data_IF_296948406746
#
_entry.id   IF_296948406746
#
_cell.length_a   1.000
_cell.length_b   1.000
_cell.length_c   1.000
_cell.angle_alpha   90.00
_cell.angle_beta   90.00
_cell.angle_gamma   90.00
#
_symmetry.space_group_name_H-M   'P 1'
#
loop_
_entity.id
_entity.type
_entity.pdbx_description
1 polymer ?
#
# COMPACT_ATOMS: atom_id res chain seq x y z
N UNK A 1 -7.99 15.13 -17.07
CA UNK A 1 -7.18 14.34 -17.99
C UNK A 1 -7.67 12.73 -17.90
N UNK A 2 -7.65 12.68 -19.33
CA UNK A 2 -8.06 11.04 -19.96
C UNK A 2 -7.19 10.10 -19.36
N UNK A 3 -7.46 8.65 -19.29
CA UNK A 3 -6.39 7.93 -18.48
C UNK A 3 -5.00 7.47 -19.20
N UNK A 4 -5.77 7.64 -20.94
CA UNK A 4 -4.17 7.04 -21.91
C UNK A 4 -3.31 8.58 -21.40
N UNK A 5 -3.78 9.89 -21.45
CA UNK A 5 -2.82 11.05 -21.38
C UNK A 5 -2.31 11.22 -19.64
N UNK A 6 -3.22 10.94 -18.92
CA UNK A 6 -2.73 10.38 -17.66
C UNK A 6 -1.20 9.76 -17.23
N UNK A 7 -1.30 8.28 -17.91
CA UNK A 7 -0.33 7.76 -18.31
C UNK A 7 0.79 7.94 -18.84
N UNK A 8 0.21 8.23 -20.13
CA UNK A 8 2.17 9.04 -20.95
C UNK A 8 2.33 9.56 -20.17
N UNK A 9 1.73 10.78 -19.04
CA UNK A 9 2.16 12.37 -18.87
C UNK A 9 3.19 11.60 -17.56
N UNK A 10 2.47 10.33 -16.38
CA UNK A 10 3.27 9.50 -15.62
C UNK A 10 4.72 9.25 -16.01
N UNK A 11 4.27 8.78 -17.33
CA UNK A 11 5.61 7.72 -17.62
C UNK A 11 6.70 8.65 -18.13
N UNK A 12 6.52 9.97 -18.91
CA UNK A 12 7.24 10.71 -19.19
C UNK A 12 7.94 11.63 -17.39
N UNK A 13 7.41 11.89 -16.79
CA UNK A 13 7.43 12.11 -15.29
C UNK A 13 8.50 11.30 -14.74
N UNK A 14 8.61 9.73 -14.38
CA UNK A 14 8.92 8.92 -14.01
C UNK A 14 10.27 8.27 -14.88
N UNK A 15 10.27 8.60 -15.76
CA UNK A 15 11.46 8.37 -16.71
C UNK A 15 12.58 10.15 -16.67
N UNK A 16 11.85 10.86 -16.66
CA UNK A 16 13.06 11.81 -16.35
C UNK A 16 13.99 11.66 -14.82
N UNK A 17 13.21 11.97 -14.11
CA UNK A 17 13.15 11.77 -12.89
C UNK A 17 14.11 10.15 -12.29
N UNK A 18 14.49 9.42 -12.63
CA UNK A 18 14.90 8.50 -12.61
C UNK A 18 15.54 8.60 -11.56
N UNK A 19 17.31 8.93 -11.73
CA UNK A 19 18.46 8.89 -11.60
C UNK A 19 19.00 9.41 -10.27
N UNK A 20 17.62 10.30 -9.98
CA UNK A 20 17.66 11.77 -8.53
C UNK A 20 16.75 10.75 -8.06
N UNK A 21 15.18 10.23 -8.05
CA UNK A 21 14.70 10.00 -7.57
C UNK A 21 14.62 9.39 -6.30
N UNK A 22 15.93 8.26 -5.49
CA UNK A 22 15.72 7.99 -4.08
C UNK A 22 16.22 9.68 -3.57
N UNK A 23 17.28 9.99 -3.82
CA UNK A 23 17.80 11.31 -2.81
C UNK A 23 16.63 11.91 -2.67
N UNK A 24 16.07 12.08 -3.86
CA UNK A 24 14.94 13.42 -3.52
C UNK A 24 13.76 13.09 -2.89
N UNK A 25 13.17 11.60 -2.70
CA UNK A 25 12.41 10.87 -1.82
C UNK A 25 13.06 11.18 -0.75
N UNK A 26 14.22 10.56 -0.16
CA UNK A 26 15.01 11.30 0.89
C UNK A 26 14.74 12.19 1.45
N UNK A 27 15.02 13.16 0.83
CA UNK A 27 14.86 14.26 1.05
C UNK A 27 13.38 15.62 1.32
N UNK A 28 12.54 15.00 0.77
CA UNK A 28 11.59 15.25 0.51
C UNK A 28 10.34 14.88 1.85
N UNK A 29 10.76 13.58 2.50
CA UNK A 29 10.42 12.71 3.36
C UNK A 29 11.27 13.26 4.60
N UNK A 30 12.17 14.00 4.54
CA UNK A 30 13.11 14.42 5.95
C UNK A 30 13.99 12.86 6.12
N UNK A 31 14.09 11.94 5.31
CA UNK A 31 14.69 11.09 6.15
C UNK A 31 13.64 10.04 6.62
N UNK A 32 12.42 10.41 6.73
CA UNK A 32 11.80 9.06 7.11
C UNK A 32 11.23 8.06 6.68
N UNK A 33 11.68 8.06 4.90
CA UNK A 33 11.00 6.92 4.11
C UNK A 33 11.56 5.53 4.58
N UNK A 34 13.17 5.19 4.94
CA UNK A 34 13.28 3.78 4.94
C UNK A 34 12.59 3.57 6.60
N UNK A 35 12.12 4.79 7.36
CA UNK A 35 11.94 3.82 8.45
C UNK A 35 9.87 3.51 8.03
N UNK A 36 9.35 4.26 7.29
CA UNK A 36 8.20 3.68 6.55
C UNK A 36 8.27 2.76 5.86
N UNK A 37 8.97 2.33 5.01
CA UNK A 37 9.18 0.96 4.42
C UNK A 37 9.60 0.01 5.07
N UNK A 38 10.17 -0.13 6.16
CA UNK A 38 10.42 -0.95 7.39
C UNK A 38 9.08 -1.05 7.98
N UNK A 39 7.67 -0.23 8.48
CA UNK A 39 6.64 -0.56 8.59
C UNK A 39 5.98 -1.27 7.58
N UNK A 40 5.89 -1.25 6.15
CA UNK A 40 5.22 -1.58 5.46
C UNK A 40 5.57 -3.19 5.10
N UNK A 41 7.46 -3.42 5.27
CA UNK A 41 7.73 -4.64 4.93
C UNK A 41 7.16 -5.39 6.61
N UNK A 42 6.95 -4.90 7.43
CA UNK A 42 6.69 -5.63 9.14
C UNK A 42 5.12 -6.17 8.57
N UNK A 43 4.39 -4.99 7.55
CA UNK A 43 2.68 -5.72 7.54
C UNK A 43 2.73 -6.72 6.29
N UNK A 44 3.46 -6.76 5.32
CA UNK A 44 3.60 -7.60 4.96
C UNK A 44 3.54 -9.15 5.14
N UNK A 45 4.43 -9.48 6.60
CA UNK A 45 4.35 -10.61 7.24
C UNK A 45 5.20 -11.81 6.20
N UNK A 46 5.84 -10.83 5.66
CA UNK A 46 6.93 -12.24 4.81
C UNK A 46 7.73 -12.91 5.51
N UNK A 47 8.14 -13.79 4.86
CA UNK A 47 9.44 -14.79 6.02
C UNK A 47 10.02 -15.06 5.04
N UNK A 48 11.20 -16.18 5.75
CA UNK A 48 12.06 -16.66 4.78
C UNK A 48 11.62 -17.93 3.59
N UNK A 49 11.82 -17.71 2.78
CA UNK A 49 11.23 -18.76 1.21
C UNK A 49 10.22 -18.16 0.91
N UNK A 50 9.62 -16.66 1.21
CA UNK A 50 7.87 -16.89 0.69
C UNK A 50 8.45 -15.82 -0.69
N UNK A 51 7.42 -15.59 -1.37
CA UNK A 51 7.53 -14.89 -2.75
C UNK A 51 6.72 -13.47 -2.76
N UNK A 52 7.37 -12.39 -3.01
CA UNK A 52 7.13 -11.26 -2.77
C UNK A 52 6.64 -10.79 -4.09
N UNK A 53 5.74 -9.72 -4.33
CA UNK A 53 5.44 -8.52 -5.56
C UNK A 53 6.05 -7.37 -5.23
N UNK A 54 6.62 -6.69 -5.69
CA UNK A 54 6.40 -4.77 -5.30
C UNK A 54 6.33 -4.02 -6.70
N UNK A 55 4.97 -3.65 -6.63
CA UNK A 55 3.96 -3.25 -7.60
C UNK A 55 4.51 -1.68 -8.10
N UNK A 56 4.80 -1.38 -9.10
CA UNK A 56 5.38 0.23 -9.30
C UNK A 56 6.63 0.36 -8.66
N UNK A 57 7.68 -0.48 -8.51
CA UNK A 57 8.59 -0.54 -7.88
C UNK A 57 9.30 0.43 -7.77
N UNK A 58 9.96 1.35 -9.27
CA UNK A 58 10.56 2.12 -9.10
C UNK A 58 12.07 1.79 -9.04
N UNK A 59 12.94 2.39 -8.25
CA UNK A 59 13.93 2.24 -8.22
C UNK A 59 14.39 0.61 -7.50
N UNK A 60 13.57 0.01 -7.16
CA UNK A 60 14.04 -1.17 -6.28
C UNK A 60 13.97 -1.56 -4.93
N UNK A 61 13.95 -0.03 -4.13
CA UNK A 61 14.24 -0.39 -2.95
C UNK A 61 13.14 -1.05 -1.78
N UNK A 62 11.74 -1.04 -2.26
CA UNK A 62 11.51 -2.28 -1.38
C UNK A 62 11.53 -3.55 -1.95
N UNK A 63 11.41 -3.50 -3.70
CA UNK A 63 11.89 -4.94 -3.60
C UNK A 63 13.28 -5.76 -3.00
N UNK A 64 14.62 -4.75 -3.01
CA UNK A 64 15.28 -5.13 -1.78
C UNK A 64 15.43 -5.43 -0.67
N UNK A 65 13.97 -4.53 -0.30
CA UNK A 65 13.89 -5.06 1.45
C UNK A 65 12.91 -6.12 1.19
N UNK A 66 12.10 -6.89 0.37
CA UNK A 66 11.43 -7.88 0.77
C UNK A 66 12.36 -9.24 0.23
N UNK A 67 13.86 -8.75 -1.20
CA UNK A 67 14.38 -10.46 -0.95
C UNK A 67 15.46 -10.59 0.10
N UNK A 68 15.80 -9.28 1.22
CA UNK A 68 16.59 -9.61 2.21
C UNK A 68 15.29 -10.22 3.17
N UNK A 69 14.43 -10.22 3.01
CA UNK A 69 13.62 -10.84 4.07
C UNK A 69 12.72 -12.69 3.60
N UNK A 70 12.79 -12.32 2.19
CA UNK A 70 12.67 -13.59 1.67
C UNK A 70 14.09 -14.72 1.83
N UNK A 71 14.79 -14.10 1.93
CA UNK A 71 16.39 -14.54 1.45
C UNK A 71 16.76 -15.87 0.27
N UNK A 72 17.60 -16.17 0.50
CA UNK A 72 18.03 -17.09 -0.75
C UNK A 72 17.12 -18.74 -1.06
N UNK A 73 16.35 -18.90 -0.66
CA UNK A 73 14.99 -19.62 -0.85
C UNK A 73 13.82 -19.28 -0.98
N UNK A 74 12.98 -18.07 -1.28
CA UNK A 74 12.86 -17.29 -1.68
C UNK A 74 12.45 -16.14 -3.04
N UNK A 75 11.93 -15.33 -2.85
CA UNK A 75 12.13 -14.27 -4.50
C UNK A 75 10.98 -13.63 -4.33
N UNK A 76 11.64 -11.90 -4.61
CA UNK A 76 11.11 -11.05 -4.45
C UNK A 76 11.22 -10.64 -5.93
N UNK A 77 10.09 -10.07 -6.65
CA UNK A 77 9.80 -9.33 -7.91
C UNK A 77 9.81 -8.00 -7.89
N UNK A 78 10.08 -7.34 -8.61
CA UNK A 78 9.82 -5.56 -8.95
C UNK A 78 8.89 -5.34 -10.01
N UNK A 79 7.90 -5.00 -9.83
CA UNK A 79 7.60 -4.70 -11.83
C UNK A 79 7.35 -2.88 -11.99
N UNK A 80 7.62 -2.15 -12.99
CA UNK A 80 7.20 -1.56 -12.82
C UNK A 80 7.19 -0.73 -14.28
N UNK A 81 6.26 0.14 -15.38
CA UNK A 81 6.12 0.44 -16.02
C UNK A 81 7.35 1.26 -16.97
N UNK A 82 8.04 1.83 -16.19
CA UNK A 82 8.91 2.98 -16.67
C UNK A 82 10.31 1.65 -16.55
N UNK A 83 10.96 1.96 -17.95
CA UNK A 83 12.54 1.59 -18.78
C UNK A 83 13.61 1.78 -17.58
N UNK A 84 13.41 3.10 -17.23
CA UNK A 84 14.68 3.75 -16.90
C UNK A 84 14.76 3.63 -15.35
N UNK A 85 13.41 3.67 -14.53
CA UNK A 85 13.58 3.15 -13.00
C UNK A 85 14.05 1.40 -12.96
N UNK A 86 13.29 0.85 -13.66
CA UNK A 86 14.18 -0.51 -14.24
C UNK A 86 15.37 -0.80 -14.16
N UNK A 87 16.49 0.35 -15.42
CA UNK A 87 17.16 0.11 -15.26
C UNK A 87 18.25 0.72 -14.15
N UNK A 88 17.37 1.53 -13.51
CA UNK A 88 18.14 2.16 -11.93
C UNK A 88 17.99 1.03 -11.00
N UNK A 89 17.30 0.56 -10.60
CA UNK A 89 17.14 -0.81 -9.97
C UNK A 89 17.91 -1.83 -10.41
N UNK A 90 18.37 -2.11 -11.60
CA UNK A 90 18.79 -2.92 -12.26
C UNK A 90 20.15 -3.12 -11.72
N UNK A 91 20.92 -1.29 -12.03
CA UNK A 91 22.13 -1.05 -11.28
C UNK A 91 22.87 -1.39 -10.06
N UNK A 92 21.61 -1.38 -9.20
CA UNK A 92 21.92 -1.65 -7.67
C UNK A 92 21.79 -3.15 -7.41
N UNK A 93 21.83 -4.06 -8.41
CA UNK A 93 22.08 -5.37 -8.59
C UNK A 93 23.09 -5.57 -7.86
N UNK A 94 24.23 -4.98 -8.01
CA UNK A 94 26.00 -5.22 -7.89
C UNK A 94 25.68 -4.97 -6.08
N UNK A 95 25.11 -4.18 -5.29
CA UNK A 95 25.14 -3.87 -4.45
C UNK A 95 24.24 -5.10 -3.23
N UNK A 96 24.04 -5.88 -3.82
CA UNK A 96 23.17 -7.06 -3.62
C UNK A 96 23.48 -8.43 -3.74
N UNK A 97 24.62 -8.29 -4.12
CA UNK A 97 24.48 -9.85 -4.53
C UNK A 97 24.08 -11.42 -3.82
N UNK A 98 23.51 -11.10 -2.60
CA UNK A 98 22.87 -12.21 -2.73
C UNK A 98 20.92 -12.24 -2.50
N UNK A 99 20.92 -11.43 -2.78
CA UNK A 99 19.12 -11.12 -3.35
C UNK A 99 18.93 -11.92 -4.46
N UNK A 100 17.69 -12.68 -4.37
CA UNK A 100 17.00 -13.39 -5.47
C UNK A 100 15.82 -12.48 -5.76
N UNK A 101 16.18 -11.29 -6.97
CA UNK A 101 15.89 -10.19 -7.19
C UNK A 101 14.97 -10.36 -8.84
N UNK A 102 13.80 -9.86 -9.33
CA UNK A 102 14.13 -10.18 -10.51
C UNK A 102 12.99 -8.88 -10.75
N UNK A 103 13.32 -8.32 -12.06
CA UNK A 103 12.76 -6.92 -12.29
C UNK A 103 11.83 -7.27 -13.79
N UNK A 104 10.83 -6.77 -14.23
CA UNK A 104 9.88 -7.10 -14.72
C UNK A 104 9.09 -5.95 -15.31
N UNK A 105 9.14 -5.70 -16.92
CA UNK A 105 8.62 -4.49 -17.32
C UNK A 105 6.84 -4.83 -17.71
N UNK A 106 6.07 -3.87 -16.62
CA UNK A 106 4.32 -3.85 -16.85
C UNK A 106 3.43 -3.37 -16.64
N UNK A 107 2.23 -3.66 -16.37
CA UNK A 107 1.24 -2.14 -16.46
C UNK A 107 0.75 -3.18 -14.73
N UNK A 108 0.57 -2.44 -13.95
CA UNK A 108 0.10 -2.57 -12.66
C UNK A 108 -1.47 -2.97 -13.16
N UNK A 109 -2.10 -2.62 -13.98
CA UNK A 109 -3.42 -2.21 -14.30
C UNK A 109 -4.21 -4.20 -14.71
N UNK A 110 -2.54 -4.65 -15.27
CA UNK A 110 -2.91 -6.15 -16.04
C UNK A 110 -1.28 -6.94 -15.76
N UNK A 111 -1.25 -7.50 -14.37
CA UNK A 111 -0.22 -8.09 -13.67
C UNK A 111 -0.04 -9.20 -14.74
N UNK A 112 1.37 -9.19 -15.23
CA UNK A 112 1.73 -10.58 -15.61
C UNK A 112 2.00 -11.49 -15.19
N UNK A 113 1.38 -11.76 -14.24
CA UNK A 113 1.25 -13.13 -12.94
C UNK A 113 -0.10 -13.95 -12.97
N UNK A 114 -0.15 -15.08 -12.89
CA UNK A 114 -0.85 -16.07 -12.68
C UNK A 114 -1.31 -15.43 -11.26
N UNK A 115 -3.06 -15.99 -11.03
CA UNK A 115 -3.27 -15.97 -9.85
C UNK A 115 -3.13 -16.67 -8.45
N UNK A 116 -2.84 -16.23 -7.45
CA UNK A 116 -2.29 -16.78 -6.25
C UNK A 116 -0.86 -17.64 -5.73
N UNK A 117 0.20 -16.79 -6.87
CA UNK A 117 1.50 -16.63 -7.44
C UNK A 117 2.57 -16.05 -6.10
N UNK A 118 1.80 -14.75 -5.14
CA UNK A 118 2.59 -14.64 -4.29
C UNK A 118 2.49 -14.47 -3.38
N UNK A 119 3.25 -14.59 -2.13
CA UNK A 119 2.71 -14.56 -0.50
C UNK A 119 2.28 -12.91 0.06
N UNK A 120 3.04 -12.33 -0.57
CA UNK A 120 2.49 -10.48 -0.44
C UNK A 120 2.75 -9.83 -1.59
N UNK A 121 2.25 -8.91 -1.96
CA UNK A 121 2.01 -7.94 -2.74
C UNK A 121 2.15 -6.57 -2.15
N UNK A 122 3.35 -5.46 -2.35
CA UNK A 122 3.54 -4.21 -2.12
C UNK A 122 3.75 -3.20 -3.04
N UNK A 123 3.08 -1.99 -2.93
CA UNK A 123 3.00 -0.96 -3.87
C UNK A 123 3.71 0.30 -3.06
N UNK A 124 4.32 1.20 -2.76
CA UNK A 124 5.34 2.46 -2.21
C UNK A 124 4.76 3.62 -3.09
N UNK A 125 4.04 4.54 -2.86
CA UNK A 125 3.99 6.17 -3.35
C UNK A 125 3.34 5.84 -4.39
N UNK A 126 2.70 4.67 -5.40
CA UNK A 126 2.48 4.75 -6.99
C UNK A 126 1.23 4.53 -7.44
N UNK A 127 0.15 4.38 -5.94
CA UNK A 127 -1.30 3.86 -6.62
C UNK A 127 -1.96 5.71 -7.08
N UNK A 128 -1.16 7.10 -6.29
CA UNK A 128 -1.50 8.28 -7.12
C UNK A 128 -1.81 8.41 -8.54
N UNK A 129 -0.58 7.55 -8.85
CA UNK A 129 -0.17 7.71 -9.93
C UNK A 129 -0.45 7.12 -11.46
N UNK A 130 -1.40 5.86 -10.97
CA UNK A 130 -1.91 4.93 -11.70
C UNK A 130 -3.49 5.65 -11.97
N UNK A 131 -3.89 4.78 -13.13
CA UNK A 131 -4.81 5.51 -14.07
C UNK A 131 -6.38 4.80 -13.17
N UNK A 132 -6.46 3.40 -12.96
CA UNK A 132 -7.42 2.74 -12.01
C UNK A 132 -6.59 1.92 -11.01
N UNK A 133 -6.99 2.63 -9.63
CA UNK A 133 -6.40 2.52 -8.25
C UNK A 133 -7.76 1.29 -8.07
N UNK A 134 -8.50 1.15 -8.03
CA UNK A 134 -9.45 0.36 -7.99
C UNK A 134 -8.89 -0.92 -8.62
N UNK A 135 -8.75 -1.26 -9.99
CA UNK A 135 -8.37 -2.16 -11.01
C UNK A 135 -6.43 -2.70 -10.17
N UNK A 136 -5.77 -1.88 -10.00
CA UNK A 136 -4.24 -1.69 -9.24
C UNK A 136 -4.75 -2.61 -8.26
N UNK A 137 -5.46 -2.06 -7.29
CA UNK A 137 -5.62 -2.81 -5.68
C UNK A 137 -6.35 -4.47 -6.28
N UNK A 138 -7.42 -4.68 -7.32
CA UNK A 138 -7.76 -5.91 -7.31
C UNK A 138 -6.48 -6.42 -8.10
N UNK A 139 -5.90 -6.22 -8.97
CA UNK A 139 -5.06 -7.27 -9.83
C UNK A 139 -4.03 -7.59 -8.55
N UNK A 140 -3.27 -6.30 -7.89
CA UNK A 140 -2.56 -6.83 -6.56
C UNK A 140 -3.64 -8.17 -5.75
N UNK A 141 -4.58 -8.26 -5.64
CA UNK A 141 -5.35 -8.70 -4.60
C UNK A 141 -5.38 -10.56 -5.40
N UNK A 142 -5.71 -10.06 -6.57
CA UNK A 142 -5.35 -11.26 -7.50
C UNK A 142 -4.23 -12.38 -7.42
N UNK A 143 -3.12 -11.51 -7.98
CA UNK A 143 -2.25 -12.63 -7.38
C UNK A 143 -1.20 -12.89 -6.18
N UNK A 144 -1.78 -12.47 -5.26
CA UNK A 144 -2.00 -12.69 -4.01
C UNK A 144 -2.16 -13.83 -3.25
N UNK A 145 -1.81 -15.30 -2.85
CA UNK A 145 -2.32 -16.49 -2.12
C UNK A 145 -3.34 -16.08 -1.74
N UNK A 146 -4.47 -16.51 -1.33
CA UNK A 146 -4.99 -16.98 0.06
C UNK A 146 -4.28 -16.81 1.04
N UNK A 147 -4.91 -15.68 2.07
CA UNK A 147 -3.79 -16.03 3.45
C UNK A 147 -3.01 -14.60 3.33
N UNK A 148 -2.60 -14.24 2.03
CA UNK A 148 -1.15 -13.54 1.94
C UNK A 148 -1.99 -11.82 1.87
N UNK A 149 -1.26 -11.14 1.82
CA UNK A 149 -1.60 -9.83 2.02
C UNK A 149 -0.96 -8.76 0.80
N UNK A 150 -1.89 -7.70 1.10
CA UNK A 150 -1.68 -6.51 -0.30
C UNK A 150 -1.42 -5.72 0.85
N UNK A 151 0.19 -4.73 0.54
CA UNK A 151 -0.07 -3.65 1.80
C UNK A 151 1.04 -2.27 0.50
N UNK A 152 -0.05 -1.59 1.08
CA UNK A 152 0.40 0.10 0.26
C UNK A 152 0.69 0.94 0.85
N UNK A 153 1.85 1.24 0.55
CA UNK A 153 1.69 3.13 1.33
C UNK A 153 1.88 4.29 0.16
N UNK A 154 0.88 5.82 0.19
CA UNK A 154 0.64 6.29 -0.30
C UNK A 154 0.79 7.51 0.63
N UNK A 155 1.05 8.86 -0.20
CA UNK A 155 1.16 10.55 0.72
C UNK A 155 -0.76 10.33 0.59
N UNK A 156 -0.53 11.23 1.78
CA UNK A 156 -1.99 11.35 2.62
C UNK A 156 -1.63 12.76 3.69
N UNK A 157 -2.72 13.24 3.58
CA UNK A 157 -3.34 14.71 4.04
C UNK A 157 -3.39 14.50 5.58
N UNK A 158 -2.69 15.02 6.27
CA UNK A 158 -2.97 15.13 7.86
C UNK A 158 -4.19 15.73 8.43
N UNK A 159 -5.04 14.94 9.34
CA UNK A 159 -6.03 15.67 9.98
C UNK A 159 -5.81 16.95 10.69
N UNK A 160 -4.85 17.12 11.53
CA UNK A 160 -4.70 17.77 12.27
C UNK A 160 -4.12 19.30 12.10
N UNK A 161 -4.77 20.22 12.43
CA UNK A 161 -5.32 21.62 11.19
C UNK A 161 -3.77 22.06 11.42
N UNK A 162 -2.61 22.12 12.35
CA UNK A 162 -1.58 22.74 12.32
C UNK A 162 -0.43 21.85 11.58
N UNK A 163 -0.25 20.59 11.38
CA UNK A 163 0.15 19.59 10.50
C UNK A 163 -0.33 19.56 9.17
N UNK A 164 -1.49 20.03 9.00
CA UNK A 164 -2.02 19.93 7.79
C UNK A 164 -1.67 21.19 6.98
N UNK A 165 -1.89 22.68 7.72
CA UNK A 165 -1.39 23.42 7.01
C UNK A 165 -0.28 23.78 6.75
N UNK A 166 0.98 23.07 7.65
CA UNK A 166 2.14 23.29 7.44
C UNK A 166 2.74 21.64 6.31
N UNK A 167 1.82 21.12 6.13
CA UNK A 167 2.02 20.20 4.86
C UNK A 167 1.25 20.79 3.88
N UNK A 168 0.63 21.74 3.45
CA UNK A 168 0.34 22.41 2.44
C UNK A 168 1.24 22.94 1.93
N UNK A 169 1.75 24.28 2.66
CA UNK A 169 2.43 25.06 2.57
C UNK A 169 3.87 23.97 2.18
N UNK A 170 4.40 22.96 2.33
CA UNK A 170 5.68 22.36 2.54
C UNK A 170 5.07 21.50 1.32
N UNK A 171 4.02 20.76 0.96
CA UNK A 171 4.32 19.43 0.05
C UNK A 171 4.02 20.29 -1.64
N UNK A 172 3.12 21.60 -1.47
CA UNK A 172 2.41 22.57 -2.52
C UNK A 172 2.83 23.28 -2.99
N UNK A 173 4.52 24.23 -2.37
CA UNK A 173 5.02 25.43 -2.19
C UNK A 173 6.26 24.63 -2.62
N UNK A 174 7.01 23.97 -1.49
CA UNK A 174 8.19 24.43 -1.18
C UNK A 174 8.94 23.04 -2.04
N UNK A 175 7.95 21.44 -2.07
CA UNK A 175 8.47 20.73 -2.70
C UNK A 175 8.79 20.75 -4.47
N UNK A 176 8.01 21.18 -4.98
CA UNK A 176 7.94 21.43 -6.33
C UNK A 176 8.87 22.75 -6.59
N UNK A 177 9.24 24.12 -6.08
CA UNK A 177 10.88 24.42 -5.59
C UNK A 177 11.85 23.95 -5.26
N UNK A 178 11.90 23.15 -4.65
CA UNK A 178 13.32 22.16 -4.31
C UNK A 178 13.29 21.63 -5.35
N UNK A 179 12.56 20.75 -6.13
CA UNK A 179 12.47 20.07 -7.30
C UNK A 179 12.67 20.74 -8.95
N UNK A 180 12.44 22.01 -8.96
CA UNK A 180 13.03 22.77 -9.99
C UNK A 180 13.66 23.43 -10.00
N UNK A 181 14.59 23.55 -8.71
CA UNK A 181 15.82 23.93 -8.49
C UNK A 181 17.13 22.64 -8.70
N UNK A 182 16.85 21.66 -7.86
CA UNK A 182 17.87 20.60 -7.56
C UNK A 182 17.72 19.55 -8.53
N UNK A 183 16.63 19.37 -9.37
CA UNK A 183 16.70 18.63 -10.94
C UNK A 183 16.95 19.54 -11.94
N UNK A 184 17.84 20.26 -11.84
CA UNK A 184 17.63 21.09 -13.33
C UNK A 184 17.79 20.53 -15.05
N UNK A 185 16.48 21.54 -15.61
CA UNK A 185 16.88 21.12 -16.71
C UNK A 185 15.85 20.15 -17.57
N UNK A 186 15.24 19.11 -16.66
CA UNK A 186 14.05 17.89 -17.63
C UNK A 186 12.90 18.64 -17.34
N UNK A 187 12.38 19.80 -18.03
CA UNK A 187 11.17 19.76 -18.27
C UNK A 187 10.17 18.51 -19.02
N UNK A 188 9.17 18.31 -19.12
CA UNK A 188 8.22 17.12 -19.58
C UNK A 188 8.26 17.77 -20.83
N UNK A 189 7.62 17.04 -21.80
CA UNK A 189 6.75 17.07 -23.22
C UNK A 189 5.99 18.60 -23.29
N UNK A 190 5.52 19.04 -22.09
CA UNK A 190 4.59 19.55 -21.75
C UNK A 190 4.88 21.21 -21.04
N UNK A 191 5.99 21.15 -21.44
CA UNK A 191 7.00 22.61 -20.33
C UNK A 191 6.81 22.34 -19.18
N UNK A 192 6.19 21.49 -18.21
CA UNK A 192 6.10 21.51 -16.63
C UNK A 192 7.43 20.46 -16.22
N UNK A 193 7.65 21.81 -15.01
CA UNK A 193 8.97 20.58 -13.79
C UNK A 193 7.92 19.39 -13.69
N UNK A 194 9.02 18.25 -14.15
CA UNK A 194 8.17 16.71 -13.29
C UNK A 194 7.80 16.83 -11.72
N UNK A 195 8.47 17.63 -10.72
CA UNK A 195 8.06 17.72 -9.39
C UNK A 195 6.36 18.43 -9.04
N UNK A 196 6.45 19.21 -10.26
CA UNK A 196 4.74 19.05 -10.27
C UNK A 196 3.61 18.60 -10.38
N UNK A 197 3.90 17.35 -10.70
CA UNK A 197 3.08 16.34 -10.01
C UNK A 197 2.81 15.56 -9.51
N UNK A 198 3.84 15.82 -8.40
CA UNK A 198 3.79 15.21 -7.31
C UNK A 198 2.71 16.18 -6.22
N UNK A 199 2.65 17.28 -6.55
CA UNK A 199 1.32 17.79 -5.75
C UNK A 199 0.41 17.83 -6.95
N UNK A 200 -0.09 17.77 -7.89
CA UNK A 200 -1.08 17.70 -8.68
C UNK A 200 -1.77 16.34 -8.39
N UNK A 201 -1.10 15.16 -8.55
CA UNK A 201 -1.35 13.88 -8.10
C UNK A 201 -2.10 13.34 -6.95
N UNK A 202 -1.47 14.39 -6.11
CA UNK A 202 -2.57 14.54 -4.64
C UNK A 202 -3.81 15.07 -4.05
N UNK A 203 -3.54 16.09 -5.39
CA UNK A 203 -5.00 17.12 -5.68
C UNK A 203 -6.35 16.15 -5.60
N UNK A 204 -6.57 15.00 -6.36
CA UNK A 204 -7.12 14.11 -7.10
C UNK A 204 -7.37 12.90 -6.52
N UNK A 205 -6.10 12.49 -5.78
CA UNK A 205 -5.89 11.42 -5.04
C UNK A 205 -7.09 11.37 -4.05
N UNK A 206 -7.88 10.11 -3.65
CA UNK A 206 -8.66 9.54 -3.01
C UNK A 206 -8.23 9.77 -1.63
N UNK A 207 -9.31 10.34 -0.47
CA UNK A 207 -9.32 9.97 0.62
C UNK A 207 -8.86 8.48 1.16
N UNK A 208 -8.55 8.22 2.78
CA UNK A 208 -8.24 7.31 3.12
C UNK A 208 -9.14 6.28 3.17
N UNK A 209 -10.76 6.80 3.81
CA UNK A 209 -11.46 5.85 3.74
C UNK A 209 -11.79 4.99 2.43
N UNK A 210 -11.95 6.11 1.48
CA UNK A 210 -12.08 5.60 0.49
C UNK A 210 -10.95 4.57 -0.56
N UNK A 211 -9.83 4.90 0.08
CA UNK A 211 -9.13 3.89 -0.43
C UNK A 211 -9.17 2.25 0.00
N UNK A 212 -9.56 2.56 1.50
CA UNK A 212 -9.95 1.93 2.60
C UNK A 212 -11.38 0.78 1.55
N UNK A 213 -12.33 1.25 1.05
CA UNK A 213 -13.04 0.96 1.13
C UNK A 213 -12.18 -0.32 -0.81
N UNK A 214 -12.05 0.26 -1.30
CA UNK A 214 -11.48 -0.15 -2.41
C UNK A 214 -10.19 -1.32 -2.08
N UNK A 215 -9.74 -1.47 -0.97
CA UNK A 215 -9.49 -2.90 -0.52
C UNK A 215 -10.05 -3.86 -0.30
N UNK A 216 -11.18 -2.91 0.66
CA UNK A 216 -12.57 -4.08 0.60
C UNK A 216 -13.27 -4.60 -0.27
N UNK A 217 -13.45 -3.84 -1.34
CA UNK A 217 -14.07 -4.30 -2.94
C UNK A 217 -13.18 -5.08 -3.48
N UNK A 218 -12.07 -5.10 -3.27
CA UNK A 218 -11.22 -6.03 -3.93
C UNK A 218 -10.69 -7.44 -2.90
N UNK A 219 -12.05 -7.31 -2.39
CA UNK A 219 -11.84 -9.03 -1.50
C UNK A 219 -10.90 -9.29 -0.36
N UNK A 220 -10.33 -8.27 0.15
CA UNK A 220 -9.48 -8.13 1.26
C UNK A 220 -10.19 -7.95 2.70
N UNK A 221 -9.83 -8.63 3.28
CA UNK A 221 -10.20 -8.61 4.81
C UNK A 221 -9.58 -7.86 6.03
N UNK A 222 -10.04 -7.83 7.27
CA UNK A 222 -8.68 -7.09 8.03
C UNK A 222 -8.05 -6.00 7.72
N UNK A 223 -8.82 -4.93 6.67
CA UNK A 223 -8.44 -4.05 5.91
C UNK A 223 -7.92 -2.64 7.42
N UNK A 224 -6.67 -2.60 7.18
CA UNK A 224 -6.21 -1.89 8.16
C UNK A 224 -5.53 -0.36 7.74
N UNK A 225 -5.73 0.94 8.33
CA UNK A 225 -5.37 2.24 8.35
C UNK A 225 -4.56 2.22 8.76
N UNK A 226 -3.31 2.94 8.65
CA UNK A 226 -2.06 3.52 9.65
C UNK A 226 -1.80 4.46 9.05
N UNK A 227 -1.84 5.66 9.69
CA UNK A 227 -1.14 6.79 9.33
C UNK A 227 0.42 7.06 9.67
N UNK A 228 1.17 7.72 8.76
CA UNK A 228 2.65 7.51 9.41
C UNK A 228 3.11 8.95 9.28
N UNK A 229 4.49 9.63 10.04
CA UNK A 229 4.64 11.42 9.45
C UNK A 229 3.97 11.76 9.47
N UNK A 230 2.97 11.57 11.13
CA UNK A 230 1.77 12.79 11.54
C UNK A 230 0.64 12.76 10.56
N UNK A 231 0.83 11.56 9.46
CA UNK A 231 -0.35 11.89 8.89
C UNK A 231 -0.10 12.03 7.26
N UNK A 232 1.17 12.45 6.94
CA UNK A 232 2.06 12.99 6.05
C UNK A 232 1.98 11.58 4.88
N UNK A 233 1.55 10.36 5.73
CA UNK A 233 1.59 9.21 4.31
C UNK A 233 0.64 8.38 5.45
N UNK A 234 0.19 7.17 4.59
CA UNK A 234 -0.63 6.16 5.34
C UNK A 234 -0.34 4.71 4.67
N UNK A 235 -0.32 3.42 5.65
CA UNK A 235 0.25 2.60 5.23
C UNK A 235 -1.31 2.17 4.96
N UNK A 236 -1.42 1.02 4.08
CA UNK A 236 -3.18 0.44 4.00
C UNK A 236 -2.85 -1.11 3.90
N UNK A 237 -3.11 -2.03 4.57
CA UNK A 237 -2.74 -3.43 4.26
C UNK A 237 -4.48 -4.11 4.41
N UNK A 238 -4.46 -5.50 3.51
CA UNK A 238 -5.41 -5.97 3.69
C UNK A 238 -4.72 -8.40 3.76
N UNK A 239 -5.92 -8.75 4.04
CA UNK A 239 -5.20 -10.12 3.82
C UNK A 239 -6.43 -10.25 2.59
N UNK A 240 -5.79 -11.38 1.70
CA UNK A 240 -7.05 -11.85 1.02
C UNK A 240 -7.32 -13.34 1.33
N UNK A 241 -8.97 -13.04 1.28
CA UNK A 241 -9.66 -14.45 2.05
C UNK A 241 -9.99 -15.05 0.36
N UNK A 242 -10.75 -16.45 0.82
CA UNK A 242 -11.65 -17.06 -0.12
C UNK A 242 -12.84 -16.14 -0.53
N UNK A 243 -13.39 -15.95 -2.07
CA UNK A 243 -14.34 -15.72 -1.69
C UNK A 243 -15.46 -16.12 -1.16
N UNK A 244 -15.24 -17.55 -1.08
CA UNK A 244 -16.26 -18.86 -0.87
C UNK A 244 -16.29 -18.42 0.91
N UNK A 245 -15.78 -18.22 1.59
CA UNK A 245 -15.44 -17.80 3.25
C UNK A 245 -16.23 -16.85 3.59
N UNK A 246 -17.58 -16.93 4.02
CA UNK A 246 -18.54 -16.24 4.74
C UNK A 246 -18.18 -16.67 6.36
N UNK A 247 -17.17 -15.51 6.23
CA UNK A 247 -16.86 -15.13 7.95
C UNK A 247 -17.95 -15.34 8.81
N UNK A 248 -19.07 -14.40 8.14
CA UNK A 248 -20.36 -14.51 9.75
C UNK A 248 -20.71 -15.93 9.36
N UNK A 249 -21.25 -16.75 8.87
CA UNK A 249 -21.33 -18.05 9.19
C UNK A 249 -20.25 -18.83 9.99
N UNK A 250 -19.14 -18.89 10.03
CA UNK A 250 -18.16 -19.41 10.82
C UNK A 250 -18.21 -18.85 11.76
N UNK A 251 -18.18 -17.26 11.94
CA UNK A 251 -18.41 -17.00 13.64
C UNK A 251 -20.00 -17.15 14.15
N UNK A 252 -21.08 -17.38 13.08
CA UNK A 252 -22.42 -18.17 13.61
C UNK A 252 -21.84 -19.39 14.23
N UNK A 253 -20.81 -20.43 13.56
CA UNK A 253 -21.04 -21.66 13.82
C UNK A 253 -19.84 -21.76 14.82
N UNK A 254 -19.02 -20.74 15.32
CA UNK A 254 -17.94 -20.75 16.57
C UNK A 254 -18.92 -21.44 17.70
N UNK A 255 -18.03 -22.45 18.52
CA UNK A 255 -18.61 -22.93 19.66
C UNK A 255 -18.28 -22.03 20.69
N UNK A 256 -17.73 -20.88 20.83
CA UNK A 256 -17.76 -19.71 22.01
C UNK A 256 -18.90 -18.97 21.79
N UNK A 257 -19.22 -18.38 20.31
CA UNK A 257 -20.52 -18.07 20.66
C UNK A 257 -21.84 -18.66 20.77
N UNK A 258 -21.68 -19.86 20.27
CA UNK A 258 -22.93 -20.98 21.37
C UNK A 258 -22.37 -20.87 22.91
N UNK A 259 -21.63 -20.69 23.43
CA UNK A 259 -21.11 -20.44 24.93
C UNK A 259 -21.86 -19.48 25.44
N UNK A 260 -21.43 -18.21 24.50
CA UNK A 260 -21.68 -16.62 25.33
C UNK A 260 -23.11 -16.43 25.31
N UNK A 261 -24.12 -17.01 24.12
CA UNK A 261 -25.15 -16.95 23.67
C UNK A 261 -26.01 -17.85 24.66
N UNK A 262 -25.63 -19.54 25.54
CA UNK A 262 -26.06 -19.55 26.14
C UNK A 262 -25.81 -19.09 27.77
N UNK A 263 -24.35 -18.75 28.10
CA UNK A 263 -24.72 -17.96 29.16
C UNK A 263 -25.21 -16.46 29.55
N UNK A 264 -25.88 -16.44 28.18
CA UNK A 264 -25.93 -14.77 28.29
C UNK A 264 -27.87 -15.31 28.59
N UNK A 265 -28.40 -16.47 27.89
CA UNK A 265 -29.54 -17.35 28.28
C UNK A 265 -30.21 -17.38 29.88
N UNK A 266 -28.75 -18.17 30.43
CA UNK A 266 -28.50 -18.64 31.99
C UNK A 266 -28.92 -17.13 32.37
N UNK A 267 -27.97 -16.27 32.14
CA UNK A 267 -27.80 -14.57 32.95
C UNK A 267 -29.48 -14.16 33.20
N UNK A 268 -29.98 -14.25 31.88
CA UNK A 268 -31.80 -13.78 31.57
C UNK A 268 -32.53 -14.63 32.44
N UNK A 269 -32.81 -16.17 32.70
CA UNK A 269 -33.03 -17.22 33.63
C UNK A 269 -32.92 -16.79 35.17
N UNK A 270 -31.55 -16.56 35.20
CA UNK A 270 -31.59 -16.33 36.92
C UNK A 270 -32.04 -14.72 37.16
N UNK A 271 -31.72 -13.76 36.25
CA UNK A 271 -32.18 -12.50 36.73
C UNK A 271 -33.90 -12.38 37.22
N UNK A 272 -34.76 -13.35 35.96
CA UNK A 272 -36.14 -13.66 36.00
C UNK A 272 -36.21 -14.44 37.24
N UNK A 273 -35.81 -15.49 37.59
CA UNK A 273 -35.94 -16.06 39.13
C UNK A 273 -35.77 -15.06 40.38
N UNK A 274 -34.54 -14.24 40.44
CA UNK A 274 -34.64 -13.29 41.13
C UNK A 274 -35.59 -12.53 41.36
N UNK A 275 -36.27 -11.98 40.55
CA UNK A 275 -37.21 -10.78 40.11
C UNK A 275 -38.30 -11.32 40.77
N UNK A 276 -38.83 -12.88 40.24
CA UNK A 276 -40.22 -13.90 41.31
C UNK A 276 -40.11 -14.10 42.64
N UNK A 277 -38.14 -14.11 42.87
CA UNK A 277 -38.27 -14.33 44.36
C UNK A 277 -38.72 -13.16 44.96
N UNK A 278 -38.02 -12.09 44.76
CA UNK A 278 -38.51 -11.05 45.31
C UNK A 278 -40.45 -10.33 45.04
N UNK A 279 -40.82 -11.04 44.38
CA UNK A 279 -42.29 -10.70 44.09
C UNK A 279 -42.98 -11.90 45.37
N UNK A 280 -42.48 -12.99 45.37
CA UNK A 280 -42.77 -13.82 47.02
C UNK A 280 -42.85 -13.24 47.77
N UNK A 281 -41.61 -12.46 48.31
CA UNK A 281 -41.46 -11.75 49.92
C UNK A 281 -42.15 -10.43 49.89
N UNK A 282 -43.36 -10.19 48.87
CA UNK A 282 -44.52 -8.96 49.37
C UNK A 282 -45.59 -9.76 49.54
#
# INVERSE_FOLDING_TARGET
MSNERKEKYVHEVFNAIAGKYDFMNLLMTWGMLPMWQKLVMKKTELGPGGKALDVCCGTGEMTYQEAAIVGNFGQAVGLDFSENMLTAAKAKMADHPDCHVQFVQGDALALPFPDDSFDAATSGFALRNVSDIPLAIREMARVVKVGGKVVCIDVSRPSFPPAHAFFNLYYFKIVPWLGSHLVSGKTISNGYPAYTWLAESLRTFPPRKEIAQMFRDAGLTGVEVRPVGFGAATIYSGVKTRMDYDFEAELSACPLRKLEKGAAKVRGAAAKATDLMMKIKK
#
